data_IF_973961013818
#
_entry.id   IF_973961013818
#
_cell.length_a   1.000
_cell.length_b   1.000
_cell.length_c   1.000
_cell.angle_alpha   90.00
_cell.angle_beta   90.00
_cell.angle_gamma   90.00
#
_symmetry.space_group_name_H-M   'P 1'
#
loop_
_entity.id
_entity.type
_entity.pdbx_description
1 polymer ?
#
# COMPACT_ATOMS: atom_id res chain seq x y z
N UNK A 1 63.70 47.51 7.05
CA UNK A 1 63.34 47.79 6.13
C UNK A 1 62.27 47.42 6.91
N UNK A 2 60.50 48.13 6.42
CA UNK A 2 59.53 47.69 7.66
C UNK A 2 58.41 47.86 6.71
N UNK A 3 57.23 46.61 7.12
CA UNK A 3 56.24 47.08 6.17
C UNK A 3 55.24 46.27 7.29
N UNK A 4 53.62 46.91 7.71
CA UNK A 4 53.10 47.85 7.32
C UNK A 4 51.56 47.52 8.15
N UNK A 5 51.54 47.87 9.07
CA UNK A 5 49.65 48.05 9.57
C UNK A 5 48.58 48.64 8.67
N UNK A 6 47.72 47.75 8.92
CA UNK A 6 46.61 48.37 8.25
C UNK A 6 45.29 47.89 10.17
N UNK A 7 45.29 49.38 10.90
CA UNK A 7 44.33 49.18 11.38
C UNK A 7 42.81 49.73 10.81
N UNK A 8 42.12 49.21 11.30
CA UNK A 8 40.66 49.36 11.11
C UNK A 8 39.80 49.83 12.13
N UNK A 9 39.35 51.15 12.61
CA UNK A 9 38.62 51.06 13.57
C UNK A 9 37.35 50.82 13.76
N UNK A 10 36.40 50.40 14.50
CA UNK A 10 35.27 50.62 14.78
C UNK A 10 34.85 50.73 15.87
N UNK A 11 34.00 52.10 16.07
CA UNK A 11 33.25 52.67 16.72
C UNK A 11 32.26 52.18 17.95
N UNK A 12 32.70 53.16 19.35
CA UNK A 12 31.93 52.66 20.50
C UNK A 12 30.12 53.09 19.98
N UNK A 13 29.47 52.41 20.26
CA UNK A 13 28.18 52.73 20.31
C UNK A 13 27.52 52.32 21.75
N UNK A 14 27.83 53.08 22.20
CA UNK A 14 26.81 53.19 24.14
C UNK A 14 25.31 52.65 23.79
N UNK A 15 24.70 51.95 23.98
CA UNK A 15 23.35 52.20 24.45
C UNK A 15 22.61 51.06 25.70
N UNK A 16 21.95 51.95 26.47
CA UNK A 16 21.52 51.56 27.74
C UNK A 16 20.76 50.54 27.92
N UNK A 17 20.53 49.36 27.95
CA UNK A 17 19.18 48.70 28.76
C UNK A 17 19.43 48.30 30.04
N UNK A 18 18.23 48.68 30.89
CA UNK A 18 18.51 48.71 32.22
C UNK A 18 18.08 47.07 32.36
N UNK A 19 19.11 46.69 33.37
CA UNK A 19 18.14 45.33 34.28
C UNK A 19 16.89 45.20 34.99
N UNK A 20 15.78 44.34 35.19
CA UNK A 20 15.21 44.51 36.51
C UNK A 20 15.73 43.15 37.57
N UNK A 21 15.70 43.07 38.28
CA UNK A 21 16.61 42.70 39.80
C UNK A 21 15.91 40.85 39.46
N UNK A 22 16.94 39.98 40.02
CA UNK A 22 16.78 38.61 40.56
C UNK A 22 15.79 37.93 41.79
N UNK A 23 14.80 37.52 40.99
CA UNK A 23 13.86 36.71 42.10
C UNK A 23 14.05 34.82 41.84
N UNK A 24 14.83 34.63 43.27
CA UNK A 24 14.92 33.47 43.70
C UNK A 24 13.89 32.49 43.71
N UNK A 25 13.48 31.34 43.08
CA UNK A 25 11.97 30.20 43.71
C UNK A 25 12.24 28.96 42.67
N UNK A 26 12.60 27.71 43.21
CA UNK A 26 12.12 26.66 42.57
C UNK A 26 11.02 26.50 42.62
N UNK A 27 10.31 25.69 41.30
CA UNK A 27 9.65 24.68 40.95
C UNK A 27 9.09 24.02 39.37
N UNK A 28 9.52 22.40 39.30
CA UNK A 28 8.86 21.70 38.78
C UNK A 28 8.94 21.44 37.63
N UNK A 29 9.12 20.97 36.70
CA UNK A 29 8.83 21.14 34.90
C UNK A 29 7.58 20.01 34.65
N UNK A 30 6.39 21.69 34.39
CA UNK A 30 5.38 20.34 33.77
C UNK A 30 5.80 20.65 32.46
N UNK A 31 5.22 19.76 31.10
CA UNK A 31 4.63 19.94 30.10
C UNK A 31 3.58 20.59 29.83
N UNK A 32 4.09 22.16 29.08
CA UNK A 32 3.01 22.74 28.79
C UNK A 32 2.00 21.85 28.01
N UNK A 33 1.33 21.89 28.41
CA UNK A 33 -0.27 21.19 27.70
C UNK A 33 -0.71 22.20 26.81
N UNK A 34 -1.18 22.17 25.98
CA UNK A 34 -1.58 23.39 24.97
C UNK A 34 -2.74 24.15 25.40
N UNK A 35 -2.60 25.11 25.57
CA UNK A 35 -3.59 26.04 26.80
C UNK A 35 -5.09 26.01 25.67
N UNK A 36 -6.40 25.22 26.23
CA UNK A 36 -7.32 24.85 26.17
C UNK A 36 -8.12 26.31 25.03
N UNK A 37 -7.83 27.38 25.36
CA UNK A 37 -8.15 28.31 24.56
C UNK A 37 -7.16 28.37 22.73
N UNK A 38 -5.60 27.71 23.54
CA UNK A 38 -5.60 27.98 21.66
C UNK A 38 -5.88 26.70 20.98
N UNK A 39 -6.36 25.68 21.98
CA UNK A 39 -7.02 24.13 21.03
C UNK A 39 -8.46 24.70 20.39
N UNK A 40 -8.94 25.51 21.08
CA UNK A 40 -10.61 26.20 21.00
C UNK A 40 -10.00 27.52 19.57
N UNK A 41 -9.31 27.92 19.56
CA UNK A 41 -8.67 28.60 18.10
C UNK A 41 -8.29 27.92 17.26
N UNK A 42 -7.50 27.03 16.89
CA UNK A 42 -7.15 26.44 16.06
C UNK A 42 -8.50 25.47 15.45
N UNK A 43 -9.73 24.90 16.35
CA UNK A 43 -10.82 24.35 16.01
C UNK A 43 -11.53 25.43 15.27
N UNK A 44 -11.41 26.86 15.67
CA UNK A 44 -12.57 27.89 15.06
C UNK A 44 -12.02 28.38 13.75
N UNK A 45 -10.49 28.27 13.56
CA UNK A 45 -10.00 28.62 12.54
C UNK A 45 -10.07 27.58 11.43
N UNK A 46 -9.92 25.88 11.93
CA UNK A 46 -10.45 25.14 11.08
C UNK A 46 -12.12 24.97 10.62
N UNK A 47 -12.65 25.29 11.54
CA UNK A 47 -14.32 25.74 10.99
C UNK A 47 -14.45 26.48 9.92
N UNK A 48 -13.94 27.82 10.13
CA UNK A 48 -13.56 29.02 9.04
C UNK A 48 -13.23 28.71 7.81
N UNK A 49 -12.50 27.85 7.96
CA UNK A 49 -11.77 27.43 6.62
C UNK A 49 -12.25 26.58 5.83
N UNK A 50 -13.31 25.49 6.35
CA UNK A 50 -14.29 24.80 5.85
C UNK A 50 -15.30 25.42 5.14
N UNK A 51 -15.90 26.25 6.14
CA UNK A 51 -16.89 27.09 5.56
C UNK A 51 -16.55 27.93 4.47
N UNK A 52 -15.33 28.15 4.31
CA UNK A 52 -14.70 29.14 3.10
C UNK A 52 -14.75 28.40 1.80
N UNK A 53 -14.24 27.31 2.42
CA UNK A 53 -14.11 25.84 0.83
C UNK A 53 -15.46 25.72 0.73
N UNK A 54 -16.10 25.40 1.20
CA UNK A 54 -17.75 25.30 0.99
C UNK A 54 -18.38 26.26 0.23
N UNK A 55 -18.44 27.56 0.73
CA UNK A 55 -18.58 28.64 -0.17
C UNK A 55 -18.17 29.06 -1.31
N UNK A 56 -17.01 28.49 -1.75
CA UNK A 56 -16.13 28.53 -2.90
C UNK A 56 -16.55 27.41 -3.45
N UNK A 57 -16.90 26.57 -3.29
CA UNK A 57 -17.53 25.29 -4.06
C UNK A 57 -19.04 25.26 -4.45
N UNK A 58 -19.82 26.47 -3.64
CA UNK A 58 -21.70 26.34 -4.41
C UNK A 58 -20.98 27.62 -4.87
N UNK A 59 -20.61 28.79 -5.27
CA UNK A 59 -20.16 29.55 -6.13
C UNK A 59 -20.37 29.20 -7.36
N UNK A 60 -18.89 27.95 -7.50
CA UNK A 60 -18.51 27.48 -8.61
C UNK A 60 -19.56 26.42 -9.11
N UNK A 61 -20.58 25.82 -8.15
CA UNK A 61 -21.58 24.97 -8.89
C UNK A 61 -23.04 25.86 -9.87
N UNK A 62 -22.84 27.32 -8.97
CA UNK A 62 -24.21 28.10 -9.64
C UNK A 62 -23.55 28.57 -10.94
N UNK A 63 -22.26 28.75 -10.71
CA UNK A 63 -21.79 29.64 -12.23
C UNK A 63 -21.31 28.10 -13.20
N UNK A 64 -21.37 26.56 -12.85
CA UNK A 64 -21.57 25.77 -13.82
C UNK A 64 -22.57 25.97 -14.61
N UNK A 65 -23.40 25.88 -13.43
CA UNK A 65 -24.91 25.37 -13.44
C UNK A 65 -25.81 26.96 -14.76
N UNK A 66 -25.23 28.23 -14.21
CA UNK A 66 -25.24 29.44 -15.69
C UNK A 66 -24.71 28.89 -16.91
N UNK A 67 -23.94 28.42 -16.43
CA UNK A 67 -23.11 28.48 -18.04
C UNK A 67 -23.69 27.19 -18.73
N UNK A 68 -23.93 26.14 -18.29
CA UNK A 68 -24.86 25.14 -18.83
C UNK A 68 -26.09 25.27 -19.58
N UNK A 69 -26.74 26.45 -18.67
CA UNK A 69 -28.13 26.95 -19.42
C UNK A 69 -27.91 27.73 -20.50
N UNK A 70 -26.80 28.19 -20.40
CA UNK A 70 -26.28 29.31 -21.49
C UNK A 70 -25.74 28.10 -22.93
N UNK A 71 -25.24 27.75 -22.96
CA UNK A 71 -25.08 26.62 -23.94
C UNK A 71 -26.48 26.20 -24.42
N UNK A 72 -27.44 25.56 -23.19
CA UNK A 72 -28.30 24.85 -23.95
C UNK A 72 -29.53 25.92 -24.82
N UNK A 73 -29.69 26.95 -24.01
CA UNK A 73 -29.91 28.27 -24.71
C UNK A 73 -29.72 28.35 -26.29
N UNK A 74 -28.59 28.37 -26.41
CA UNK A 74 -27.86 28.76 -27.82
C UNK A 74 -27.83 27.74 -28.49
N UNK A 75 -27.49 26.32 -28.05
CA UNK A 75 -27.57 25.09 -29.39
C UNK A 75 -29.40 25.63 -29.39
N UNK A 76 -29.93 25.52 -28.69
CA UNK A 76 -31.59 25.26 -28.97
C UNK A 76 -31.70 26.72 -29.99
N UNK A 77 -31.34 27.92 -30.02
CA UNK A 77 -31.26 29.03 -31.23
C UNK A 77 -30.32 28.53 -32.41
N UNK A 78 -29.70 27.87 -32.45
CA UNK A 78 -28.89 27.46 -33.81
C UNK A 78 -29.39 26.69 -34.25
N UNK A 79 -30.39 25.02 -33.89
CA UNK A 79 -30.73 23.97 -34.43
C UNK A 79 -32.21 24.67 -34.63
N UNK A 80 -32.91 26.25 -34.13
CA UNK A 80 -34.19 26.17 -34.85
C UNK A 80 -34.18 26.42 -36.04
N UNK A 81 -33.33 26.98 -36.40
CA UNK A 81 -33.01 27.67 -37.65
C UNK A 81 -32.88 26.67 -38.95
N UNK A 82 -32.23 25.75 -38.75
CA UNK A 82 -32.14 24.80 -39.79
C UNK A 82 -33.01 23.74 -39.92
N UNK A 83 -33.11 22.95 -41.02
CA UNK A 83 -33.90 21.84 -41.78
C UNK A 83 -33.80 20.27 -40.60
N UNK A 84 -34.72 19.22 -41.10
CA UNK A 84 -34.32 18.33 -39.87
C UNK A 84 -33.32 17.51 -40.80
N UNK A 85 -32.41 17.58 -41.71
CA UNK A 85 -31.30 17.35 -41.54
C UNK A 85 -30.03 17.65 -41.11
N UNK A 86 -30.21 18.82 -41.36
CA UNK A 86 -28.76 19.59 -41.12
C UNK A 86 -29.12 19.59 -39.15
N UNK A 87 -30.70 19.48 -38.95
CA UNK A 87 -30.03 19.07 -37.64
C UNK A 87 -29.89 17.88 -36.80
N UNK A 88 -29.79 16.99 -37.91
CA UNK A 88 -29.17 15.88 -37.19
C UNK A 88 -27.53 15.68 -37.42
N UNK A 89 -27.08 16.27 -38.91
CA UNK A 89 -26.04 16.40 -39.22
C UNK A 89 -25.03 17.36 -37.78
N UNK A 90 -25.72 18.56 -37.69
CA UNK A 90 -25.05 19.48 -36.46
C UNK A 90 -25.23 19.11 -35.20
N UNK A 91 -26.37 18.35 -35.25
CA UNK A 91 -26.59 17.42 -33.30
C UNK A 91 -25.30 16.80 -33.39
N UNK A 92 -25.35 15.32 -34.25
CA UNK A 92 -24.50 14.19 -34.63
C UNK A 92 -22.57 14.85 -34.37
N UNK A 93 -22.64 15.85 -34.99
CA UNK A 93 -21.03 16.91 -35.01
C UNK A 93 -20.77 16.90 -33.56
N UNK A 94 -21.30 17.62 -33.13
CA UNK A 94 -22.16 18.46 -31.83
C UNK A 94 -21.36 17.71 -30.81
N UNK A 95 -21.92 16.10 -30.53
CA UNK A 95 -22.03 15.45 -29.81
C UNK A 95 -20.77 14.25 -30.08
N UNK A 96 -20.24 14.76 -30.69
CA UNK A 96 -19.34 13.95 -31.14
C UNK A 96 -17.73 14.85 -30.81
N UNK A 97 -17.85 16.16 -30.99
CA UNK A 97 -17.25 16.98 -30.88
C UNK A 97 -17.13 16.47 -28.64
N UNK A 98 -18.46 17.07 -28.22
CA UNK A 98 -18.36 16.94 -26.73
C UNK A 98 -18.10 15.60 -26.23
N UNK A 99 -18.12 14.53 -27.50
CA UNK A 99 -17.74 13.33 -26.62
C UNK A 99 -16.16 13.64 -26.64
N UNK A 100 -15.32 13.70 -27.55
CA UNK A 100 -13.53 13.61 -27.79
C UNK A 100 -12.97 14.98 -26.48
N UNK A 101 -13.58 15.74 -26.42
CA UNK A 101 -13.48 16.81 -25.56
C UNK A 101 -13.85 16.89 -24.28
N UNK A 102 -14.80 15.68 -23.93
CA UNK A 102 -14.98 15.06 -22.50
C UNK A 102 -13.69 14.12 -22.24
N UNK A 103 -13.01 13.04 -23.16
CA UNK A 103 -11.98 11.98 -22.92
C UNK A 103 -10.94 12.63 -22.96
N UNK A 104 -10.84 13.84 -23.72
CA UNK A 104 -9.81 14.95 -23.39
C UNK A 104 -9.64 15.45 -21.86
N UNK A 105 -10.39 15.94 -21.25
CA UNK A 105 -10.23 16.56 -20.78
C UNK A 105 -10.25 15.47 -19.32
N UNK A 106 -10.74 14.54 -19.22
CA UNK A 106 -10.27 13.40 -18.46
C UNK A 106 -9.29 12.92 -18.49
N UNK A 107 -8.30 12.76 -19.42
CA UNK A 107 -7.38 12.16 -19.57
C UNK A 107 -6.30 13.21 -19.38
N UNK A 108 -6.70 14.62 -19.15
CA UNK A 108 -5.86 15.59 -18.40
C UNK A 108 -5.73 15.92 -17.39
N UNK A 109 -7.41 15.41 -16.72
CA UNK A 109 -7.82 15.63 -15.30
C UNK A 109 -6.44 14.18 -14.43
N UNK A 110 -6.71 13.11 -15.09
CA UNK A 110 -5.82 12.39 -14.85
C UNK A 110 -4.38 12.64 -14.69
N UNK A 111 -4.06 13.22 -15.75
CA UNK A 111 -2.52 14.00 -15.51
C UNK A 111 -2.07 14.69 -14.62
N UNK A 112 -3.16 15.48 -14.17
CA UNK A 112 -3.20 17.17 -13.44
C UNK A 112 -3.28 16.17 -11.81
N UNK A 113 -4.29 14.79 -11.83
CA UNK A 113 -4.09 13.94 -10.22
C UNK A 113 -3.18 13.78 -10.30
N UNK A 114 -2.04 13.15 -11.05
CA UNK A 114 -0.69 12.70 -10.76
C UNK A 114 -0.20 13.46 -10.09
N UNK A 115 0.37 14.85 -11.39
CA UNK A 115 0.83 15.14 -11.12
C UNK A 115 1.17 16.45 -9.52
N UNK A 116 -0.36 16.24 -9.19
CA UNK A 116 -0.82 16.48 -8.09
C UNK A 116 -0.77 15.75 -6.54
N UNK A 117 -0.86 14.70 -6.59
CA UNK A 117 -0.07 13.18 -5.89
C UNK A 117 1.58 13.69 -5.88
N UNK A 118 2.63 13.90 -7.02
CA UNK A 118 4.12 13.86 -7.12
C UNK A 118 4.10 15.51 -6.60
N UNK A 119 3.77 16.54 -6.82
CA UNK A 119 3.79 17.65 -5.98
C UNK A 119 3.61 17.55 -4.27
N UNK A 120 2.62 16.63 -4.20
CA UNK A 120 2.20 16.49 -2.27
C UNK A 120 3.33 15.46 -1.75
N UNK A 121 3.75 15.03 -3.03
CA UNK A 121 5.06 13.85 -2.05
C UNK A 121 5.88 14.75 -1.78
N UNK A 122 6.51 15.34 -3.05
CA UNK A 122 7.58 16.39 -2.85
C UNK A 122 7.27 17.45 -1.53
N UNK A 123 6.63 18.03 -2.04
CA UNK A 123 6.45 18.91 -0.82
C UNK A 123 6.17 18.57 0.83
N UNK A 124 6.07 17.10 0.91
CA UNK A 124 5.87 16.23 2.33
C UNK A 124 7.25 16.40 2.65
N UNK A 125 8.06 15.80 1.45
CA UNK A 125 9.97 15.22 1.67
C UNK A 125 10.49 16.50 1.84
N UNK A 126 10.51 17.87 1.24
CA UNK A 126 10.61 19.17 1.68
C UNK A 126 10.53 19.15 3.01
N UNK A 127 9.64 19.14 3.37
CA UNK A 127 9.07 19.77 4.70
C UNK A 127 9.80 18.78 5.95
N UNK A 128 9.86 17.84 5.40
CA UNK A 128 11.30 16.76 6.02
C UNK A 128 12.64 17.07 6.39
N UNK A 129 12.56 17.19 5.11
CA UNK A 129 14.32 17.31 5.25
C UNK A 129 14.69 19.06 6.15
N UNK A 130 13.48 20.23 5.40
CA UNK A 130 13.85 21.14 6.33
C UNK A 130 13.91 21.08 7.66
N UNK A 131 12.72 20.68 8.25
CA UNK A 131 12.88 20.10 9.48
C UNK A 131 14.32 19.54 10.14
N UNK A 132 14.81 18.06 9.68
CA UNK A 132 15.96 17.73 9.78
C UNK A 132 16.89 18.86 9.99
N UNK A 133 17.14 19.31 8.64
CA UNK A 133 17.94 20.91 8.66
C UNK A 133 18.15 22.10 9.48
N UNK A 134 16.72 22.37 10.24
CA UNK A 134 16.17 23.13 11.28
C UNK A 134 16.94 22.45 12.65
N UNK A 135 17.10 21.25 12.87
CA UNK A 135 17.47 20.50 13.99
C UNK A 135 18.48 20.33 14.06
N UNK A 136 19.65 20.05 12.94
CA UNK A 136 20.68 20.27 12.94
C UNK A 136 21.52 21.46 12.98
N UNK A 137 20.54 22.66 12.70
CA UNK A 137 21.56 23.49 12.48
C UNK A 137 21.05 24.50 13.96
N UNK A 138 19.83 23.89 14.80
CA UNK A 138 19.96 23.81 16.28
C UNK A 138 21.20 23.36 16.95
N UNK A 139 21.62 22.27 16.47
CA UNK A 139 22.62 21.39 17.65
C UNK A 139 23.73 22.27 17.29
N UNK A 140 23.83 22.93 15.91
CA UNK A 140 25.46 23.47 15.63
C UNK A 140 25.62 24.70 16.15
N UNK A 141 24.11 25.66 16.27
CA UNK A 141 24.16 26.58 17.47
C UNK A 141 24.42 26.53 18.45
N UNK A 142 24.17 25.52 19.70
CA UNK A 142 24.43 24.77 20.59
C UNK A 142 26.14 24.66 21.13
N UNK A 143 26.20 23.81 20.22
CA UNK A 143 27.53 23.53 20.02
C UNK A 143 28.65 24.88 19.99
N UNK A 144 28.44 25.57 18.85
CA UNK A 144 29.28 26.69 18.84
C UNK A 144 28.85 27.98 20.22
N UNK A 145 27.45 27.84 20.81
CA UNK A 145 27.60 28.49 22.00
C UNK A 145 28.36 27.97 23.19
N UNK A 146 28.12 26.92 23.21
CA UNK A 146 29.37 25.72 24.32
C UNK A 146 31.05 26.13 24.27
N UNK A 147 31.21 25.83 23.06
CA UNK A 147 32.91 26.36 22.25
C UNK A 147 33.06 27.45 23.08
N UNK A 148 32.07 28.77 22.51
CA UNK A 148 32.32 30.05 23.16
C UNK A 148 32.75 30.07 24.18
N UNK A 149 31.61 29.23 25.41
CA UNK A 149 31.71 29.64 26.57
C UNK A 149 33.09 28.79 27.12
N UNK A 150 33.10 27.43 26.76
CA UNK A 150 34.55 26.99 27.03
C UNK A 150 36.00 27.60 26.53
N UNK A 151 35.94 28.70 25.67
CA UNK A 151 37.09 29.57 25.10
C UNK A 151 36.89 29.99 26.10
N UNK A 152 35.98 31.37 26.46
CA UNK A 152 36.44 32.36 27.49
C UNK A 152 36.45 31.50 29.02
N UNK A 153 36.02 31.12 29.25
CA UNK A 153 36.55 29.82 30.35
C UNK A 153 37.98 29.83 30.76
N UNK A 154 38.25 28.85 29.13
CA UNK A 154 40.19 28.75 29.18
C UNK A 154 40.80 29.96 29.78
N UNK A 155 40.48 31.03 29.08
CA UNK A 155 40.77 32.01 28.42
C UNK A 155 40.78 32.66 29.94
N UNK A 156 40.02 33.03 30.67
CA UNK A 156 39.91 33.37 32.09
C UNK A 156 41.01 32.46 33.11
N UNK A 157 40.41 31.32 33.16
CA UNK A 157 41.60 30.23 33.81
C UNK A 157 43.19 30.83 33.28
N UNK A 158 43.61 30.51 32.11
CA UNK A 158 44.65 31.37 31.99
C UNK A 158 45.78 32.10 32.51
N UNK A 159 44.43 33.16 32.50
CA UNK A 159 44.52 34.49 32.77
C UNK A 159 44.91 34.66 34.43
N UNK A 160 44.19 33.67 35.25
CA UNK A 160 44.38 33.68 36.49
C UNK A 160 46.08 32.94 36.88
N UNK A 161 45.84 31.82 35.72
CA UNK A 161 47.56 31.36 36.13
C UNK A 161 48.00 32.01 36.00
N UNK A 162 48.09 32.96 35.04
CA UNK A 162 49.51 34.31 35.09
C UNK A 162 49.93 35.03 36.00
N UNK A 163 48.50 35.18 36.98
CA UNK A 163 47.99 36.49 37.43
C UNK A 163 49.14 35.51 39.28
N UNK A 164 48.33 34.23 39.42
CA UNK A 164 49.11 33.65 40.19
C UNK A 164 50.53 33.21 40.35
N UNK A 165 50.64 33.02 39.07
CA UNK A 165 52.57 32.85 38.61
C UNK A 165 53.33 34.27 38.99
N UNK A 166 53.15 35.12 38.69
CA UNK A 166 53.45 36.47 38.94
C UNK A 166 53.53 36.17 40.22
N UNK A 167 52.58 36.46 40.54
CA UNK A 167 52.11 36.53 42.84
C UNK A 167 53.47 35.46 43.26
N UNK A 168 53.26 34.76 42.94
CA UNK A 168 54.07 32.87 43.35
C UNK A 168 56.20 33.79 42.92
N UNK A 169 56.12 34.29 42.10
CA UNK A 169 57.31 34.32 41.39
C UNK A 169 58.06 35.73 42.45
N UNK A 170 57.03 36.91 42.06
CA UNK A 170 57.60 37.92 43.23
C UNK A 170 57.65 37.66 45.16
N UNK A 171 56.80 36.59 45.49
CA UNK A 171 56.50 36.16 46.93
C UNK A 171 57.96 35.52 46.91
N UNK A 172 58.72 34.92 45.73
CA UNK A 172 59.96 33.97 46.07
C UNK A 172 61.03 34.75 46.04
N UNK A 173 60.94 35.97 44.43
CA UNK A 173 62.03 37.03 44.64
C UNK A 173 62.24 37.68 46.20
N UNK A 174 60.96 37.96 46.83
CA UNK A 174 61.15 38.68 48.74
C UNK A 174 62.17 37.63 49.50
N UNK A 175 61.37 36.79 49.12
CA UNK A 175 61.71 35.00 50.21
C UNK A 175 63.28 35.24 50.20
N UNK A 176 63.60 35.32 48.92
CA UNK A 176 65.07 34.87 48.04
C UNK A 176 66.00 36.29 48.52
N UNK A 177 65.37 37.47 48.18
CA UNK A 177 66.05 38.58 48.92
C UNK A 177 66.15 38.70 50.56
N UNK A 178 65.33 38.32 51.27
CA UNK A 178 65.22 38.37 52.42
C UNK A 178 66.28 37.66 53.17
N UNK A 179 66.47 36.11 52.62
CA UNK A 179 67.25 34.87 52.77
C UNK A 179 68.93 35.90 52.34
N UNK A 180 69.26 36.84 51.36
CA UNK A 180 70.34 36.83 50.86
C UNK A 180 70.94 37.77 52.04
N UNK A 181 69.88 38.74 52.47
CA UNK A 181 69.91 40.39 53.07
C UNK A 181 70.14 39.18 54.45
N UNK A 182 69.57 37.68 55.31
CA UNK A 182 70.17 37.50 56.20
C UNK A 182 71.40 37.06 56.09
N UNK A 183 72.08 36.34 55.06
CA UNK A 183 73.11 35.82 54.65
C UNK A 183 74.47 36.74 54.57
N UNK A 184 74.04 38.02 54.18
CA UNK A 184 74.78 39.01 54.41
C UNK A 184 75.01 39.84 55.91
N UNK A 185 73.80 39.57 56.27
CA UNK A 185 74.17 39.91 58.02
C UNK A 185 75.29 38.96 58.51
N UNK A 186 75.02 37.95 58.06
CA UNK A 186 75.51 36.67 58.96
C UNK A 186 77.03 36.84 58.75
N UNK A 187 77.01 37.39 57.28
CA UNK A 187 78.73 37.55 56.21
C UNK A 187 79.29 38.67 57.39
N UNK A 188 78.60 39.69 57.48
CA UNK A 188 78.75 41.00 58.67
C UNK A 188 79.43 40.81 59.31
N UNK A 189 78.54 40.00 60.28
CA UNK A 189 78.93 39.14 61.77
C UNK A 189 80.06 38.42 61.65
N UNK A 190 80.46 37.55 60.56
CA UNK A 190 81.78 37.56 60.45
C UNK A 190 82.45 37.91 60.36
N UNK A 191 82.61 38.85 59.25
CA UNK A 191 83.62 39.59 58.96
C UNK A 191 83.89 40.68 60.07
N UNK A 192 82.82 41.09 61.00
CA UNK A 192 83.17 41.77 61.70
C UNK A 192 82.65 41.17 63.25
N UNK A 193 83.28 40.25 63.23
CA UNK A 193 83.34 39.48 64.62
C UNK A 193 82.53 40.27 66.05
N UNK A 194 81.56 40.91 66.51
CA UNK A 194 81.32 41.07 67.39
C UNK A 194 81.87 39.54 68.44
N UNK A 195 82.40 39.78 69.56
CA UNK A 195 83.41 38.94 70.46
C UNK A 195 81.58 38.47 71.18
N UNK A 196 80.99 37.76 70.53
CA UNK A 196 79.74 37.43 71.64
C UNK A 196 80.66 35.93 72.35
N UNK A 197 81.00 36.36 73.65
CA UNK A 197 81.67 35.35 74.81
C UNK A 197 80.15 34.85 74.72
N UNK A 198 79.72 33.72 74.09
CA UNK A 198 78.69 32.88 74.57
C UNK A 198 79.14 31.83 75.40
N UNK A 199 79.20 32.63 76.73
CA UNK A 199 79.02 31.99 78.11
C UNK A 199 78.04 31.78 78.31
N UNK A 200 77.38 30.47 77.53
CA UNK A 200 76.09 29.98 78.26
C UNK A 200 76.41 28.64 78.41
N UNK A 201 75.94 29.25 79.81
CA UNK A 201 76.11 27.89 81.04
C UNK A 201 75.16 26.90 80.67
N UNK A 202 75.52 25.87 80.79
CA UNK A 202 75.41 23.91 80.26
C UNK A 202 73.77 24.07 80.27
N UNK A 203 73.44 24.54 81.29
CA UNK A 203 71.39 24.73 81.48
C UNK A 203 71.43 25.59 80.06
N UNK A 204 71.51 26.80 79.55
CA UNK A 204 70.76 27.44 78.71
C UNK A 204 71.28 26.62 77.42
N UNK A 205 71.90 25.95 77.07
CA UNK A 205 72.36 24.89 76.16
C UNK A 205 71.31 23.75 76.09
N UNK A 206 71.09 23.09 77.17
CA UNK A 206 69.79 21.93 77.27
C UNK A 206 69.07 22.72 76.50
N UNK A 207 68.30 23.79 77.30
CA UNK A 207 66.98 24.81 77.41
C UNK A 207 67.03 24.87 75.93
N UNK A 208 67.65 25.55 74.97
CA UNK A 208 67.66 25.69 73.53
C UNK A 208 67.05 23.94 72.95
N UNK A 209 67.75 23.38 73.03
CA UNK A 209 67.92 21.92 72.71
C UNK A 209 66.67 21.20 72.67
N UNK A 210 65.84 21.16 74.03
CA UNK A 210 65.16 20.83 74.66
C UNK A 210 63.37 21.60 73.95
N UNK A 211 63.82 22.65 73.51
CA UNK A 211 62.61 23.55 72.92
C UNK A 211 62.81 23.11 71.45
N UNK A 212 64.04 23.08 71.00
CA UNK A 212 63.99 22.62 69.92
C UNK A 212 63.48 21.69 69.25
N UNK A 213 63.44 20.46 70.42
CA UNK A 213 62.94 18.88 69.88
C UNK A 213 61.47 19.06 70.06
N UNK A 214 61.14 19.98 71.32
CA UNK A 214 59.91 20.42 71.56
C UNK A 214 58.79 20.71 70.08
N UNK A 215 59.38 21.98 69.58
CA UNK A 215 58.49 22.73 68.14
C UNK A 215 58.96 21.42 67.22
N UNK A 216 60.00 20.59 66.80
CA UNK A 216 59.97 19.66 66.05
C UNK A 216 59.27 18.38 65.94
N UNK A 217 58.59 17.95 67.48
CA UNK A 217 57.21 16.92 67.50
C UNK A 217 56.17 17.53 67.35
N UNK A 218 56.14 19.06 67.25
CA UNK A 218 54.88 19.95 67.34
C UNK A 218 54.37 19.63 65.60
N UNK A 219 55.78 20.15 64.98
CA UNK A 219 55.79 20.16 63.64
C UNK A 219 55.44 19.03 62.99
N UNK A 220 55.93 18.11 63.69
CA UNK A 220 55.44 16.69 62.97
C UNK A 220 53.77 16.06 63.25
N UNK A 221 53.41 16.80 64.23
CA UNK A 221 52.30 16.46 64.97
C UNK A 221 51.12 17.07 63.98
N UNK A 222 51.62 18.28 63.33
CA UNK A 222 50.64 19.40 62.58
C UNK A 222 50.53 18.41 61.06
N UNK A 223 52.25 17.95 60.74
CA UNK A 223 52.36 17.41 59.43
C UNK A 223 50.95 15.97 59.18
N UNK A 224 51.35 15.49 60.14
CA UNK A 224 50.60 14.28 60.54
C UNK A 224 48.93 14.89 60.46
N UNK A 225 48.39 15.78 61.05
CA UNK A 225 47.57 15.99 60.90
C UNK A 225 46.85 16.51 59.24
N UNK A 226 47.43 17.55 58.73
CA UNK A 226 47.28 17.47 57.30
C UNK A 226 47.10 16.79 56.60
N UNK A 227 48.57 15.90 56.92
CA UNK A 227 48.29 14.58 56.18
C UNK A 227 46.90 13.96 56.19
N UNK A 228 46.79 13.73 57.38
CA UNK A 228 45.30 12.64 57.89
C UNK A 228 43.98 13.32 56.68
N UNK A 229 44.03 14.78 56.93
CA UNK A 229 42.83 15.49 55.75
C UNK A 229 43.19 15.15 54.61
N UNK A 230 43.96 15.31 54.10
CA UNK A 230 44.35 14.96 52.25
C UNK A 230 44.14 13.77 52.55
N UNK A 231 43.86 12.89 53.02
CA UNK A 231 43.45 11.59 52.90
C UNK A 231 42.14 11.03 52.96
N UNK A 232 41.71 12.24 53.72
CA UNK A 232 40.15 11.74 54.25
C UNK A 232 39.85 12.70 53.12
N UNK A 233 39.62 14.15 52.61
CA UNK A 233 39.19 14.69 51.40
C UNK A 233 39.67 13.94 49.99
N UNK A 234 40.34 13.06 49.80
CA UNK A 234 41.22 12.20 49.06
C UNK A 234 39.74 11.11 49.06
N UNK A 235 39.22 10.47 49.58
CA UNK A 235 38.54 9.16 49.89
C UNK A 235 37.30 9.78 49.66
N UNK A 236 37.00 11.20 50.67
CA UNK A 236 35.70 11.80 49.93
C UNK A 236 35.61 11.78 48.69
N UNK A 237 36.27 12.44 47.85
CA UNK A 237 36.35 12.46 46.45
C UNK A 237 36.04 11.52 45.71
N UNK A 238 36.73 10.37 46.21
CA UNK A 238 36.74 9.28 45.04
C UNK A 238 35.15 9.09 45.89
N UNK A 239 34.38 8.41 46.76
CA UNK A 239 33.47 7.84 47.09
C UNK A 239 32.45 8.59 46.28
N UNK A 240 32.61 10.04 46.54
CA UNK A 240 31.54 10.99 45.50
C UNK A 240 31.03 11.02 43.95
N UNK A 241 32.53 10.30 43.55
CA UNK A 241 32.82 10.57 41.49
C UNK A 241 32.24 8.94 41.67
N UNK A 242 32.33 7.77 42.53
CA UNK A 242 31.91 6.79 42.26
C UNK A 242 30.52 6.75 42.23
N UNK A 243 29.88 7.42 43.42
CA UNK A 243 28.03 7.64 43.83
C UNK A 243 27.71 8.09 42.13
N UNK A 244 28.69 9.51 41.61
CA UNK A 244 27.79 9.70 40.63
C UNK A 244 28.09 8.92 39.34
N UNK A 245 28.81 8.39 38.71
CA UNK A 245 29.16 7.09 38.08
C UNK A 245 28.13 6.33 38.17
N UNK A 246 28.49 5.27 39.25
CA UNK A 246 26.97 4.66 39.65
C UNK A 246 25.87 4.76 39.80
N UNK A 247 25.33 6.14 39.84
CA UNK A 247 23.77 6.75 39.45
C UNK A 247 23.93 6.93 37.63
N UNK A 248 24.71 7.38 37.23
CA UNK A 248 24.90 7.72 35.89
C UNK A 248 24.69 6.49 34.72
N UNK A 249 25.04 5.25 35.11
CA UNK A 249 25.05 3.67 34.97
C UNK A 249 23.77 3.32 35.09
N UNK A 250 23.10 3.39 36.18
CA UNK A 250 21.70 2.91 36.63
C UNK A 250 20.53 4.28 36.02
N UNK A 251 21.12 5.59 35.50
CA UNK A 251 20.18 6.05 34.59
C UNK A 251 20.14 5.65 32.84
N UNK A 252 21.49 5.33 32.79
CA UNK A 252 21.43 4.73 31.32
C UNK A 252 20.46 3.13 31.33
N UNK A 253 21.51 2.32 32.27
CA UNK A 253 20.72 1.12 32.27
C UNK A 253 19.26 1.44 31.93
N UNK A 254 18.59 2.13 32.92
CA UNK A 254 17.47 2.45 32.89
C UNK A 254 16.26 2.94 31.18
N UNK A 255 17.35 4.09 31.20
CA UNK A 255 16.97 4.09 29.32
C UNK A 255 17.23 2.90 28.59
N UNK A 256 18.17 2.14 28.48
CA UNK A 256 18.67 0.95 27.24
C UNK A 256 17.39 -0.08 27.85
N UNK A 257 16.61 0.03 29.10
CA UNK A 257 15.62 -1.33 28.95
C UNK A 257 14.05 -0.12 28.63
N UNK A 258 14.10 0.65 28.61
CA UNK A 258 12.69 1.68 28.12
C UNK A 258 12.96 1.25 26.28
N UNK A 259 14.25 1.53 26.31
CA UNK A 259 14.36 1.50 24.37
C UNK A 259 14.19 0.03 24.00
N UNK A 260 14.41 -0.73 25.25
CA UNK A 260 14.47 -2.31 24.39
C UNK A 260 12.94 -2.56 24.59
N UNK A 261 12.75 -2.26 25.60
CA UNK A 261 10.74 -2.41 26.09
C UNK A 261 10.18 -1.89 24.41
N UNK A 262 10.32 -0.71 23.85
CA UNK A 262 10.03 0.32 23.17
C UNK A 262 10.15 -0.56 21.90
N UNK A 263 11.39 -1.14 21.10
CA UNK A 263 11.34 -2.16 19.99
C UNK A 263 10.69 -3.48 20.17
N UNK A 264 10.71 -4.27 21.48
CA UNK A 264 9.91 -4.86 21.79
C UNK A 264 8.27 -5.09 21.14
N UNK A 265 7.90 -3.78 21.82
CA UNK A 265 6.65 -3.17 21.76
C UNK A 265 6.52 -3.48 19.97
N UNK A 266 7.34 -2.87 19.28
CA UNK A 266 7.36 -2.62 17.88
C UNK A 266 7.51 -3.70 17.06
N UNK A 267 8.34 -4.54 17.64
CA UNK A 267 8.19 -5.65 16.68
C UNK A 267 7.03 -6.52 16.96
N UNK A 268 6.12 -6.95 18.19
CA UNK A 268 4.92 -7.23 18.13
C UNK A 268 4.06 -6.83 17.09
N UNK A 269 4.15 -5.56 17.17
CA UNK A 269 2.96 -4.81 16.52
C UNK A 269 3.24 -4.92 14.86
N UNK A 270 4.59 -5.21 14.80
CA UNK A 270 4.49 -5.51 13.07
C UNK A 270 4.10 -7.01 13.01
N UNK A 271 4.68 -7.84 13.59
CA UNK A 271 4.70 -9.29 13.56
C UNK A 271 2.79 -9.37 13.38
N UNK A 272 2.67 -8.85 14.25
CA UNK A 272 0.77 -9.28 13.76
C UNK A 272 0.35 -8.01 13.04
N UNK A 273 0.46 -6.90 11.94
CA UNK A 273 0.34 -6.55 10.85
C UNK A 273 1.00 -7.73 9.78
N UNK A 274 1.87 -8.01 9.80
CA UNK A 274 2.24 -8.95 8.63
C UNK A 274 1.54 -10.21 9.16
N UNK A 275 0.92 -11.20 10.02
CA UNK A 275 0.28 -11.96 10.43
C UNK A 275 -1.25 -11.65 9.07
N UNK A 276 -2.10 -10.57 9.57
CA UNK A 276 -3.18 -9.81 8.87
C UNK A 276 -2.58 -9.63 7.45
N UNK A 277 -1.74 -8.94 7.10
CA UNK A 277 -1.70 -8.77 5.64
C UNK A 277 -1.67 -10.43 4.90
N UNK A 278 -0.83 -11.74 5.77
CA UNK A 278 -0.81 -12.56 5.24
C UNK A 278 -2.50 -13.49 4.94
N UNK A 279 -3.33 -13.29 6.27
CA UNK A 279 -4.80 -13.62 6.25
C UNK A 279 -5.35 -13.04 5.02
N UNK A 280 -5.11 -11.77 4.86
CA UNK A 280 -5.55 -10.97 3.68
C UNK A 280 -4.96 -11.63 2.38
N UNK A 281 -3.86 -11.92 1.94
CA UNK A 281 -3.32 -12.39 0.73
C UNK A 281 -4.28 -13.76 0.68
N UNK A 282 -4.46 -14.62 1.62
CA UNK A 282 -5.12 -15.90 1.67
C UNK A 282 -6.29 -15.51 1.41
N UNK A 283 -7.09 -14.74 1.59
CA UNK A 283 -8.32 -14.02 1.46
C UNK A 283 -8.60 -13.95 -0.08
N UNK A 284 -7.59 -13.37 -0.67
CA UNK A 284 -8.08 -12.61 -1.80
C UNK A 284 -7.52 -14.12 -2.90
N UNK A 285 -6.69 -14.64 -2.53
CA UNK A 285 -6.59 -16.08 -3.18
C UNK A 285 -7.98 -16.96 -3.65
N UNK A 286 -8.80 -17.07 -2.13
CA UNK A 286 -9.80 -17.91 -1.94
C UNK A 286 -11.16 -17.00 -3.04
N UNK A 287 -11.07 -15.75 -3.17
CA UNK A 287 -11.75 -15.00 -3.70
C UNK A 287 -11.44 -15.71 -5.77
N UNK A 288 -10.32 -15.66 -6.09
CA UNK A 288 -9.41 -15.55 -6.90
C UNK A 288 -10.20 -17.37 -7.64
N UNK A 289 -10.16 -17.77 -6.65
CA UNK A 289 -10.31 -19.16 -6.73
C UNK A 289 -11.53 -19.38 -7.22
N UNK A 290 -12.56 -18.82 -6.07
CA UNK A 290 -13.98 -19.42 -6.10
C UNK A 290 -14.39 -18.59 -7.95
N UNK A 291 -13.71 -17.28 -7.99
CA UNK A 291 -14.15 -16.65 -9.60
C UNK A 291 -13.78 -17.74 -10.35
N UNK A 292 -12.73 -17.84 -10.77
CA UNK A 292 -12.11 -19.33 -11.16
C UNK A 292 -13.14 -19.85 -11.50
N UNK A 293 -13.28 -20.52 -10.31
CA UNK A 293 -14.03 -22.01 -10.64
C UNK A 293 -15.78 -21.79 -11.11
N UNK A 294 -16.18 -20.35 -10.83
CA UNK A 294 -17.58 -19.64 -11.52
C UNK A 294 -17.42 -19.58 -12.66
N UNK A 295 -16.44 -18.97 -13.22
CA UNK A 295 -15.79 -18.94 -14.87
C UNK A 295 -15.94 -20.10 -15.43
N UNK A 296 -15.48 -21.22 -15.05
CA UNK A 296 -15.30 -22.34 -15.43
C UNK A 296 -16.65 -23.04 -15.75
N UNK A 297 -17.31 -22.89 -14.61
CA UNK A 297 -18.66 -23.59 -14.68
C UNK A 297 -20.01 -22.49 -15.77
N UNK A 298 -19.76 -21.09 -15.77
CA UNK A 298 -20.01 -20.47 -17.02
C UNK A 298 -19.87 -20.95 -18.25
N UNK A 299 -19.02 -21.57 -18.32
CA UNK A 299 -17.87 -21.93 -19.64
C UNK A 299 -18.61 -23.12 -19.80
N UNK A 300 -18.99 -23.86 -19.11
CA UNK A 300 -19.48 -25.30 -19.17
C UNK A 300 -20.81 -25.65 -19.69
N UNK A 301 -21.57 -24.18 -18.83
CA UNK A 301 -23.36 -23.79 -18.90
C UNK A 301 -23.08 -23.02 -20.30
N UNK A 302 -22.36 -22.22 -20.43
CA UNK A 302 -22.30 -22.24 -22.31
C UNK A 302 -22.59 -22.63 -23.48
N UNK A 303 -21.53 -24.31 -23.06
CA UNK A 303 -21.06 -25.29 -23.84
C UNK A 303 -22.47 -26.28 -23.95
N UNK A 304 -23.09 -26.77 -22.84
CA UNK A 304 -24.23 -27.60 -22.52
C UNK A 304 -24.60 -26.92 -23.24
N UNK A 305 -25.39 -25.29 -23.15
CA UNK A 305 -26.54 -24.80 -24.06
C UNK A 305 -26.60 -24.98 -25.67
N UNK A 306 -25.56 -24.64 -25.73
CA UNK A 306 -25.19 -24.41 -27.52
C UNK A 306 -25.06 -25.79 -27.66
N UNK A 307 -24.79 -27.40 -27.17
CA UNK A 307 -25.18 -28.63 -27.23
C UNK A 307 -26.51 -29.08 -27.63
N UNK A 308 -27.26 -28.49 -26.32
CA UNK A 308 -28.77 -28.50 -26.22
C UNK A 308 -29.49 -27.90 -27.35
N UNK A 309 -28.94 -26.72 -27.84
CA UNK A 309 -29.58 -25.92 -28.77
C UNK A 309 -29.42 -26.39 -30.49
N UNK A 310 -28.34 -27.18 -30.06
CA UNK A 310 -27.73 -27.86 -31.63
C UNK A 310 -28.52 -29.32 -31.33
N UNK A 311 -28.97 -30.11 -30.64
CA UNK A 311 -29.71 -30.90 -30.14
C UNK A 311 -31.01 -30.86 -30.65
N UNK A 312 -31.67 -29.66 -30.04
CA UNK A 312 -33.00 -29.50 -30.64
C UNK A 312 -33.06 -28.88 -31.86
N UNK A 313 -32.07 -28.57 -32.91
CA UNK A 313 -32.77 -28.36 -34.40
C UNK A 313 -32.12 -29.41 -34.91
N UNK A 314 -31.60 -30.34 -34.55
CA UNK A 314 -31.44 -31.80 -34.81
C UNK A 314 -32.68 -32.75 -34.96
N UNK A 315 -33.35 -32.83 -33.93
CA UNK A 315 -35.02 -33.52 -33.29
C UNK A 315 -35.94 -32.63 -34.23
N UNK A 316 -35.63 -31.35 -34.30
CA UNK A 316 -36.49 -30.49 -35.28
C UNK A 316 -36.56 -31.03 -36.62
N UNK A 317 -35.34 -31.14 -37.31
CA UNK A 317 -35.25 -31.87 -38.63
C UNK A 317 -35.71 -33.02 -38.87
N UNK A 318 -35.70 -33.91 -37.59
CA UNK A 318 -36.25 -35.23 -37.38
C UNK A 318 -37.21 -35.26 -37.22
N UNK A 319 -37.84 -34.75 -36.79
CA UNK A 319 -39.41 -34.26 -36.36
C UNK A 319 -40.57 -34.14 -38.26
N UNK A 320 -39.60 -33.03 -38.79
CA UNK A 320 -40.17 -32.44 -40.00
C UNK A 320 -39.68 -33.58 -41.14
N UNK A 321 -38.88 -34.70 -40.94
CA UNK A 321 -38.58 -35.40 -42.01
C UNK A 321 -39.39 -36.38 -41.56
N UNK A 322 -39.73 -37.15 -40.14
CA UNK A 322 -40.94 -38.13 -39.86
C UNK A 322 -42.33 -37.20 -40.18
N UNK A 323 -42.65 -36.21 -39.98
CA UNK A 323 -44.26 -35.92 -41.00
C UNK A 323 -43.95 -35.89 -42.25
N UNK A 324 -42.88 -35.45 -43.06
CA UNK A 324 -43.00 -35.89 -44.47
C UNK A 324 -43.51 -37.28 -44.64
N UNK A 325 -42.31 -37.75 -44.21
CA UNK A 325 -42.63 -39.54 -44.39
C UNK A 325 -44.02 -40.03 -43.86
N UNK A 326 -44.41 -39.42 -43.13
CA UNK A 326 -46.04 -40.05 -42.92
C UNK A 326 -46.95 -39.09 -43.67
N UNK A 327 -46.88 -37.91 -44.02
CA UNK A 327 -47.63 -37.37 -45.32
C UNK A 327 -47.37 -38.37 -46.67
N UNK A 328 -46.03 -38.94 -46.91
CA UNK A 328 -45.57 -39.25 -48.06
C UNK A 328 -46.53 -40.75 -48.13
N UNK A 329 -46.13 -41.25 -46.78
CA UNK A 329 -47.43 -42.50 -46.41
C UNK A 329 -48.62 -42.99 -46.85
N UNK A 330 -49.35 -42.20 -46.13
CA UNK A 330 -50.82 -41.36 -45.75
C UNK A 330 -50.88 -41.29 -47.94
N UNK A 331 -50.40 -40.63 -48.65
CA UNK A 331 -50.94 -40.08 -49.87
C UNK A 331 -50.65 -41.64 -50.34
N UNK A 332 -49.36 -42.17 -50.27
CA UNK A 332 -49.59 -43.90 -50.92
C UNK A 332 -50.76 -44.69 -50.16
N UNK A 333 -51.03 -44.62 -49.50
CA UNK A 333 -52.46 -45.76 -49.40
C UNK A 333 -53.51 -44.87 -49.49
N UNK A 334 -54.19 -43.42 -49.50
CA UNK A 334 -54.74 -42.93 -50.71
C UNK A 334 -54.86 -43.32 -52.05
N UNK A 335 -53.67 -43.33 -52.77
CA UNK A 335 -53.36 -44.00 -54.06
C UNK A 335 -53.77 -45.38 -54.23
N UNK A 336 -53.12 -46.03 -52.99
CA UNK A 336 -53.77 -47.66 -53.07
C UNK A 336 -54.96 -47.99 -53.10
N UNK A 337 -55.77 -47.15 -52.03
CA UNK A 337 -57.18 -47.37 -52.19
C UNK A 337 -57.77 -46.93 -53.45
N UNK A 338 -57.53 -46.13 -54.08
CA UNK A 338 -58.35 -45.55 -55.50
C UNK A 338 -57.89 -46.52 -56.29
N UNK A 339 -56.46 -46.77 -56.66
CA UNK A 339 -56.02 -47.99 -57.67
C UNK A 339 -57.25 -49.27 -57.17
N UNK A 340 -57.43 -50.25 -55.97
CA UNK A 340 -57.84 -50.87 -55.32
C UNK A 340 -59.41 -50.90 -55.62
N UNK A 341 -60.25 -49.81 -55.38
CA UNK A 341 -61.33 -49.26 -55.96
C UNK A 341 -61.89 -48.91 -56.82
N UNK A 342 -61.04 -48.70 -58.27
CA UNK A 342 -61.07 -48.89 -59.52
C UNK A 342 -60.81 -50.07 -60.22
N UNK A 343 -60.08 -51.22 -59.82
CA UNK A 343 -59.90 -52.40 -59.70
C UNK A 343 -61.25 -53.21 -59.51
N UNK A 344 -61.61 -53.06 -58.28
CA UNK A 344 -63.28 -53.32 -58.10
C UNK A 344 -64.42 -52.99 -59.17
N UNK A 345 -64.42 -51.94 -59.31
CA UNK A 345 -65.56 -51.38 -60.53
C UNK A 345 -64.64 -51.64 -61.97
N UNK A 346 -63.78 -52.06 -62.00
CA UNK A 346 -63.20 -53.32 -62.97
C UNK A 346 -63.93 -54.40 -63.26
N UNK A 347 -63.50 -55.17 -62.13
CA UNK A 347 -63.95 -56.89 -62.13
C UNK A 347 -65.41 -56.90 -61.83
N UNK A 348 -66.41 -55.74 -61.44
CA UNK A 348 -67.71 -55.48 -61.70
C UNK A 348 -68.51 -55.81 -62.44
N UNK A 349 -67.80 -54.80 -63.59
CA UNK A 349 -68.08 -54.52 -64.98
C UNK A 349 -67.86 -55.74 -65.31
N UNK A 350 -66.81 -56.36 -65.22
CA UNK A 350 -66.92 -58.14 -65.73
C UNK A 350 -67.72 -58.67 -65.34
N UNK A 351 -67.83 -59.29 -64.64
CA UNK A 351 -68.75 -59.78 -63.83
C UNK A 351 -70.42 -59.77 -64.42
N UNK A 352 -70.54 -58.22 -64.56
CA UNK A 352 -71.75 -57.61 -65.23
C UNK A 352 -71.60 -58.59 -66.98
N UNK A 353 -71.16 -58.85 -67.07
CA UNK A 353 -70.50 -58.52 -68.96
C UNK A 353 -70.78 -60.39 -68.57
N UNK A 354 -70.24 -60.99 -67.44
CA UNK A 354 -70.08 -62.76 -67.44
C UNK A 354 -71.32 -62.76 -67.22
N UNK A 355 -72.43 -62.31 -66.51
CA UNK A 355 -73.62 -62.57 -66.07
C UNK A 355 -74.53 -62.71 -66.91
N UNK A 356 -74.18 -61.60 -68.14
CA UNK A 356 -74.90 -61.51 -69.30
C UNK A 356 -74.55 -62.35 -70.28
N UNK A 357 -73.18 -62.74 -70.31
CA UNK A 357 -72.99 -63.76 -71.33
C UNK A 357 -73.39 -65.38 -71.01
N UNK A 358 -73.69 -65.53 -69.58
CA UNK A 358 -73.98 -66.63 -68.94
C UNK A 358 -76.00 -66.85 -69.10
N UNK A 359 -76.27 -65.31 -69.14
CA UNK A 359 -77.79 -65.45 -69.51
C UNK A 359 -78.11 -66.02 -70.81
N UNK A 360 -77.12 -65.38 -71.79
CA UNK A 360 -77.58 -65.24 -72.95
C UNK A 360 -76.88 -66.85 -73.26
N UNK A 361 -76.01 -67.60 -72.98
CA UNK A 361 -75.72 -68.77 -72.64
C UNK A 361 -76.35 -69.72 -72.40
N UNK A 362 -77.64 -69.33 -71.24
CA UNK A 362 -78.76 -70.35 -71.01
C UNK A 362 -80.26 -70.22 -71.64
N UNK A 363 -79.99 -68.68 -72.36
CA UNK A 363 -80.95 -68.59 -73.49
C UNK A 363 -81.03 -69.40 -74.35
N UNK A 364 -79.83 -69.69 -75.09
CA UNK A 364 -79.08 -70.63 -76.04
C UNK A 364 -79.09 -72.36 -74.90
N UNK A 365 -79.16 -72.45 -74.28
CA UNK A 365 -79.68 -74.05 -74.09
C UNK A 365 -81.07 -73.55 -73.96
N UNK A 366 -81.62 -72.82 -73.59
CA UNK A 366 -83.14 -72.87 -73.54
C UNK A 366 -83.40 -73.20 -74.99
N UNK A 367 -83.14 -72.97 -76.12
CA UNK A 367 -83.63 -73.16 -77.79
C UNK A 367 -82.88 -74.23 -78.40
N UNK A 368 -82.00 -74.98 -77.99
CA UNK A 368 -81.52 -76.17 -78.73
C UNK A 368 -81.13 -76.94 -77.80
N UNK A 369 -81.85 -78.78 -78.28
CA UNK A 369 -81.36 -80.14 -78.33
C UNK A 369 -80.91 -80.19 -76.90
N UNK A 370 -82.08 -81.55 -76.60
CA UNK A 370 -81.66 -82.58 -76.06
C UNK A 370 -80.24 -83.52 -76.59
N UNK A 371 -79.34 -83.54 -75.26
CA UNK A 371 -79.24 -85.24 -75.50
C UNK A 371 -77.88 -85.59 -73.86
N UNK A 372 -78.01 -86.80 -73.34
CA UNK A 372 -78.20 -86.96 -71.63
C UNK A 372 -76.40 -87.64 -71.20
N UNK A 373 -76.42 -88.64 -70.44
CA UNK A 373 -75.95 -87.98 -68.96
C UNK A 373 -74.93 -89.16 -68.37
N UNK A 374 -74.16 -88.60 -67.03
CA UNK A 374 -73.35 -89.74 -66.32
C UNK A 374 -72.40 -90.09 -66.61
N UNK A 375 -70.88 -89.87 -66.14
CA UNK A 375 -71.03 -90.01 -64.36
C UNK A 375 -69.34 -89.46 -63.77
N UNK A 376 -69.37 -88.39 -62.97
CA UNK A 376 -69.20 -88.54 -61.61
C UNK A 376 -68.06 -89.80 -61.28
N UNK A 377 -66.37 -89.29 -60.69
CA UNK A 377 -66.54 -88.06 -59.40
C UNK A 377 -65.36 -88.74 -58.50
N UNK A 378 -64.45 -87.59 -58.50
CA UNK A 378 -63.75 -87.54 -57.10
C UNK A 378 -62.87 -86.35 -57.16
N UNK A 379 -63.58 -85.38 -56.39
CA UNK A 379 -63.13 -84.97 -54.40
C UNK A 379 -61.84 -84.84 -54.42
N UNK A 380 -61.61 -84.24 -53.66
CA UNK A 380 -60.52 -83.89 -52.61
C UNK A 380 -59.48 -83.27 -52.98
N UNK A 381 -59.49 -82.09 -52.29
CA UNK A 381 -58.90 -80.94 -50.96
C UNK A 381 -57.29 -81.40 -51.14
N UNK A 382 -56.54 -80.44 -50.84
CA UNK A 382 -55.61 -80.23 -50.10
C UNK A 382 -55.43 -78.78 -49.60
N UNK A 383 -56.39 -77.75 -48.76
CA UNK A 383 -55.43 -77.01 -48.03
C UNK A 383 -54.60 -78.08 -47.07
N UNK A 384 -53.48 -77.20 -46.46
CA UNK A 384 -53.07 -76.95 -45.26
C UNK A 384 -51.30 -77.71 -45.68
N UNK A 385 -50.24 -77.15 -45.31
CA UNK A 385 -50.04 -76.86 -44.20
C UNK A 385 -48.82 -75.67 -44.53
N UNK A 386 -49.08 -74.57 -43.74
CA UNK A 386 -48.46 -73.96 -42.17
C UNK A 386 -47.19 -75.04 -41.50
N UNK A 387 -46.13 -73.89 -41.55
CA UNK A 387 -44.84 -73.99 -40.47
C UNK A 387 -44.13 -72.70 -40.90
N UNK A 388 -43.77 -71.76 -40.19
CA UNK A 388 -42.35 -71.49 -39.10
C UNK A 388 -41.22 -71.53 -39.85
N UNK A 389 -40.28 -70.20 -39.40
CA UNK A 389 -40.31 -69.60 -38.19
C UNK A 389 -38.60 -69.53 -39.09
N UNK A 390 -38.10 -68.58 -38.21
CA UNK A 390 -36.19 -67.70 -38.56
C UNK A 390 -35.82 -66.70 -39.58
N UNK A 391 -36.05 -65.48 -38.93
CA UNK A 391 -34.98 -64.77 -38.09
C UNK A 391 -33.47 -64.93 -39.50
N UNK A 392 -33.36 -63.64 -39.39
CA UNK A 392 -32.20 -62.97 -39.97
C UNK A 392 -31.84 -62.75 -41.37
N UNK A 393 -31.11 -61.49 -41.19
CA UNK A 393 -30.44 -60.73 -40.90
C UNK A 393 -30.34 -59.48 -42.14
N UNK A 394 -29.66 -58.68 -41.78
CA UNK A 394 -29.40 -57.39 -42.15
C UNK A 394 -28.76 -57.07 -43.72
N UNK A 395 -29.30 -56.37 -43.99
CA UNK A 395 -28.85 -55.46 -45.62
C UNK A 395 -27.49 -55.20 -45.67
N UNK A 396 -26.46 -55.90 -46.07
CA UNK A 396 -25.51 -55.18 -46.96
C UNK A 396 -25.56 -54.13 -47.85
N UNK A 397 -25.42 -52.62 -47.23
CA UNK A 397 -24.64 -51.70 -48.26
C UNK A 397 -23.10 -51.64 -48.24
N UNK A 398 -22.15 -52.17 -48.61
CA UNK A 398 -21.25 -52.14 -48.34
C UNK A 398 -20.52 -50.76 -48.92
N UNK A 399 -19.47 -50.19 -47.42
CA UNK A 399 -18.52 -48.78 -47.73
C UNK A 399 -18.04 -49.21 -48.64
N UNK A 400 -17.74 -48.29 -49.60
CA UNK A 400 -16.44 -48.14 -50.61
C UNK A 400 -15.07 -47.12 -49.78
N UNK A 401 -14.22 -47.70 -48.97
CA UNK A 401 -13.15 -47.20 -49.05
C UNK A 401 -11.92 -47.21 -50.00
N UNK A 402 -11.33 -46.93 -51.34
CA UNK A 402 -10.00 -47.05 -51.32
C UNK A 402 -9.31 -45.35 -50.98
N UNK A 403 -8.66 -45.60 -49.81
CA UNK A 403 -7.10 -44.67 -49.82
C UNK A 403 -6.55 -44.59 -50.45
N UNK A 404 -6.12 -43.49 -51.63
CA UNK A 404 -4.40 -43.18 -51.84
C UNK A 404 -4.40 -41.53 -51.64
N UNK A 405 -3.21 -41.53 -51.10
CA UNK A 405 -2.33 -40.19 -51.10
C UNK A 405 -2.19 -39.22 -51.96
N UNK A 406 -2.02 -38.02 -51.89
CA UNK A 406 -1.38 -37.00 -53.11
C UNK A 406 -0.88 -35.50 -51.97
N UNK A 407 0.49 -35.55 -51.45
CA UNK A 407 1.11 -34.60 -51.08
C UNK A 407 0.76 -32.97 -51.17
N UNK A 408 1.35 -32.61 -49.81
CA UNK A 408 2.40 -31.66 -49.87
C UNK A 408 2.79 -30.76 -50.83
N UNK A 409 2.22 -29.61 -50.65
CA UNK A 409 3.66 -28.38 -51.36
C UNK A 409 3.37 -27.23 -50.23
N UNK A 410 3.73 -26.77 -49.16
CA UNK A 410 4.78 -25.55 -49.16
C UNK A 410 5.43 -24.31 -49.18
N UNK A 411 5.54 -23.62 -48.30
CA UNK A 411 5.91 -21.97 -48.12
C UNK A 411 4.70 -21.30 -47.40
N UNK A 412 5.10 -20.49 -46.59
CA UNK A 412 6.06 -19.31 -46.37
C UNK A 412 6.37 -19.29 -44.66
N UNK A 413 7.47 -19.35 -44.61
CA UNK A 413 8.00 -18.49 -42.95
C UNK A 413 7.74 -17.27 -43.10
N UNK A 414 7.37 -16.54 -42.26
CA UNK A 414 7.58 -14.78 -42.05
C UNK A 414 7.92 -14.41 -40.90
N UNK A 415 8.99 -14.63 -40.43
CA UNK A 415 9.73 -14.44 -39.36
C UNK A 415 9.85 -12.70 -39.77
N UNK A 416 9.50 -11.96 -38.80
CA UNK A 416 9.71 -10.77 -38.90
C UNK A 416 9.38 -10.25 -37.23
N UNK A 417 11.25 -9.47 -36.32
CA UNK A 417 11.05 -9.80 -35.08
C UNK A 417 10.71 -7.79 -35.00
N UNK A 418 10.17 -7.55 -33.44
CA UNK A 418 9.82 -6.33 -32.65
C UNK A 418 9.28 -5.21 -33.21
N UNK A 419 8.82 -4.18 -32.52
CA UNK A 419 8.96 -3.90 -30.82
C UNK A 419 7.84 -3.98 -29.36
N UNK A 420 7.92 -4.03 -28.46
CA UNK A 420 7.56 -3.83 -27.62
C UNK A 420 6.69 -2.75 -27.45
N UNK A 421 5.17 -2.21 -27.10
CA UNK A 421 5.33 -0.80 -26.03
C UNK A 421 4.63 -1.60 -24.59
N UNK A 422 5.54 -1.65 -23.55
CA UNK A 422 4.80 -1.40 -22.23
C UNK A 422 3.74 -1.01 -21.96
N UNK A 423 3.40 -2.29 -20.83
CA UNK A 423 2.43 -2.27 -19.87
C UNK A 423 2.22 -1.19 -19.02
N UNK A 424 0.47 -0.33 -19.54
CA UNK A 424 -0.23 -0.06 -18.66
C UNK A 424 -1.20 -0.79 -17.63
N UNK A 425 -0.34 -1.09 -16.46
CA UNK A 425 -1.54 -1.72 -15.57
C UNK A 425 -2.77 -1.11 -15.34
N UNK A 426 -3.53 -2.21 -15.93
CA UNK A 426 -5.36 -1.89 -16.02
C UNK A 426 -5.47 -1.84 -14.57
N UNK A 427 -6.21 -0.52 -14.03
CA UNK A 427 -6.34 -0.04 -12.89
C UNK A 427 -7.84 -0.82 -12.12
N UNK A 428 -7.40 -1.67 -11.11
CA UNK A 428 -8.26 -2.30 -9.96
C UNK A 428 -9.33 -1.79 -9.72
N UNK A 429 -10.99 -1.97 -9.78
CA UNK A 429 -11.90 -1.47 -9.65
C UNK A 429 -11.99 -1.61 -8.39
N UNK A 430 -12.18 -0.99 -7.08
CA UNK A 430 -12.66 -1.41 -5.82
C UNK A 430 -13.68 -1.84 -5.36
N UNK A 431 -14.04 -3.00 -5.76
CA UNK A 431 -15.29 -3.49 -4.86
C UNK A 431 -15.64 -3.82 -3.42
N UNK A 432 -16.08 -3.42 -2.39
CA UNK A 432 -16.12 -3.64 -0.91
C UNK A 432 -17.51 -2.75 0.06
N UNK A 433 -17.95 -3.72 1.05
CA UNK A 433 -18.73 -2.79 1.58
C UNK A 433 -18.17 -2.37 2.15
N UNK A 434 -19.03 -1.04 3.22
CA UNK A 434 -19.05 -0.12 4.25
C UNK A 434 -18.53 -0.64 5.29
N UNK A 435 -17.72 -0.53 6.57
CA UNK A 435 -17.45 -0.75 7.35
C UNK A 435 -18.58 -1.04 8.40
N UNK A 436 -18.86 -1.77 9.69
CA UNK A 436 -19.74 -1.74 10.67
C UNK A 436 -18.98 -0.47 11.67
N UNK A 437 -20.63 0.19 12.46
CA UNK A 437 -20.28 0.83 13.41
C UNK A 437 -19.20 0.24 14.62
N UNK A 438 -18.98 1.18 15.53
CA UNK A 438 -18.07 0.43 16.55
C UNK A 438 -18.91 0.13 17.49
N UNK A 439 -18.90 -0.56 18.30
CA UNK A 439 -19.79 -0.21 19.87
C UNK A 439 -19.27 0.35 21.18
N UNK A 440 -20.31 0.80 21.94
CA UNK A 440 -19.90 1.47 22.46
C UNK A 440 -18.85 1.26 23.77
N UNK A 441 -18.01 2.15 24.43
CA UNK A 441 -16.90 1.88 25.39
C UNK A 441 -17.58 1.69 26.60
N UNK A 442 -17.56 0.91 27.38
CA UNK A 442 -18.09 0.59 29.15
C UNK A 442 -17.49 2.02 29.72
N UNK A 443 -18.44 2.47 30.33
CA UNK A 443 -18.37 3.95 31.20
C UNK A 443 -17.91 3.15 32.30
N UNK A 444 -16.20 3.65 32.59
CA UNK A 444 -15.40 3.38 33.61
C UNK A 444 -16.15 4.28 34.94
N UNK A 445 -17.30 4.30 36.16
CA UNK A 445 -17.58 4.44 37.24
C UNK A 445 -16.66 4.29 38.02
N UNK A 446 -15.77 5.07 38.66
CA UNK A 446 -14.64 5.36 39.82
C UNK A 446 -15.20 6.42 40.72
N UNK A 447 -15.30 5.93 42.21
CA UNK A 447 -14.69 6.93 42.61
C UNK A 447 -13.66 7.90 43.29
#
# INVERSE_FOLDING_TARGET
MPSSQVDTALTNGHDSHAHPPPVTGKKAKGKKAMDSTEASRLLQARISQLEQDAAGEKDQELEIEREVKRANRDLMQQVAKMDDMQKIDHLTKRSSELLADMRRLEKENQKNKKRGDTLQKERDTNRHELSKTVGLKEKLEKLCRELQRDNNKMKNENKELQTLQKRNNTAWDEKYAALLAKLEGYQEEKDTPRKQIVDMEMDELFRVRFKSFIEQYELRELHFHSLMRTKELEVQYHLSRHEREKKNAETELNKARHLQAQVQAFTKTETELRNQLNVYVDKFKQVEDTLNNSNDLFLSFRKEMEDMSKKGKRLEKENEALKRQKEATAANIIRMAEERQEWKKKLESADKKTEKLMSIIQQMQQQGRKVPPGLASTIESCYSNSQGGGEGDESDYSDEGEEEELSEFDDDDDTEEEPQPTEQQGRLVTYGPERPPQPPQPTTNGH
#
